data_IF_745107523721
#
_entry.id   IF_745107523721
#
_cell.length_a   1.000
_cell.length_b   1.000
_cell.length_c   1.000
_cell.angle_alpha   90.00
_cell.angle_beta   90.00
_cell.angle_gamma   90.00
#
_symmetry.space_group_name_H-M   'P 1'
#
loop_
_entity.id
_entity.type
_entity.pdbx_description
1 polymer ?
#
# COMPACT_ATOMS: atom_id res chain seq x y z
N UNK A 1 -10.94 5.72 -21.68
CA UNK A 1 -9.50 6.58 -21.72
C UNK A 1 -8.72 5.26 -22.04
N UNK A 2 -7.43 5.60 -22.70
CA UNK A 2 -6.18 4.55 -22.99
C UNK A 2 -4.86 4.81 -22.03
N UNK A 3 -4.91 3.87 -20.67
CA UNK A 3 -4.32 3.72 -19.91
C UNK A 3 -2.94 2.91 -20.80
N UNK A 4 -1.74 3.77 -21.64
CA UNK A 4 -0.77 2.91 -21.88
C UNK A 4 -0.09 3.18 -20.32
N UNK A 5 0.49 2.57 -19.58
CA UNK A 5 2.07 2.00 -20.10
C UNK A 5 2.22 0.48 -19.73
N UNK A 6 2.59 -0.43 -20.18
CA UNK A 6 3.94 -1.70 -19.95
C UNK A 6 4.88 -1.12 -20.26
N UNK A 7 5.94 -0.71 -18.60
CA UNK A 7 7.31 -0.92 -18.50
C UNK A 7 7.79 -0.32 -17.47
N UNK A 8 7.96 -1.37 -16.66
CA UNK A 8 9.70 -1.47 -16.59
C UNK A 8 10.05 -2.33 -14.99
N UNK A 9 10.84 -3.66 -14.98
CA UNK A 9 11.16 -3.65 -14.22
C UNK A 9 12.18 -3.57 -13.97
N UNK A 10 12.20 -2.53 -12.43
CA UNK A 10 12.74 -1.92 -12.00
C UNK A 10 12.27 -2.23 -10.30
N UNK A 11 13.32 -2.94 -9.92
CA UNK A 11 12.91 -2.70 -7.91
C UNK A 11 12.90 -1.52 -7.56
N UNK A 12 12.26 -0.77 -8.28
CA UNK A 12 11.52 0.48 -7.39
C UNK A 12 10.39 0.22 -6.59
N UNK A 13 11.52 -0.32 -4.94
CA UNK A 13 10.74 -0.16 -4.07
C UNK A 13 9.21 0.48 -3.80
N UNK A 14 8.08 -0.38 -3.78
CA UNK A 14 6.97 0.39 -3.68
C UNK A 14 7.00 2.18 -2.67
N UNK A 15 6.50 2.70 -3.65
CA UNK A 15 6.71 4.43 -2.88
C UNK A 15 5.45 4.38 -1.37
N UNK A 16 4.98 5.38 -0.56
CA UNK A 16 3.72 5.58 -0.38
C UNK A 16 2.36 5.94 -1.03
N UNK A 17 2.98 5.86 -2.35
CA UNK A 17 1.30 5.99 -3.14
C UNK A 17 0.64 4.39 -3.42
N UNK A 18 1.89 3.94 -3.94
CA UNK A 18 1.36 2.45 -3.99
C UNK A 18 0.88 1.58 -2.34
N UNK A 19 0.93 1.93 -1.56
CA UNK A 19 0.81 1.72 -0.08
C UNK A 19 -0.50 2.19 0.60
N UNK A 20 -1.11 3.90 -0.12
CA UNK A 20 -1.75 4.38 0.62
C UNK A 20 -3.11 3.42 0.28
N UNK A 21 -3.49 2.59 -0.45
CA UNK A 21 -4.72 2.18 -0.77
C UNK A 21 -4.80 0.86 0.07
N UNK A 22 -3.76 0.10 0.61
CA UNK A 22 -3.57 -0.59 1.67
C UNK A 22 -3.83 -0.63 2.61
N UNK A 23 -3.26 0.88 3.43
CA UNK A 23 -3.17 1.40 4.34
C UNK A 23 -4.46 1.71 5.02
N UNK A 24 -5.13 1.90 3.84
CA UNK A 24 -6.64 2.59 4.52
C UNK A 24 -7.30 1.13 4.56
N UNK A 25 -7.15 0.56 3.39
CA UNK A 25 -8.04 -0.45 3.55
C UNK A 25 -7.95 -2.00 3.52
N UNK A 26 -7.10 -2.33 3.68
CA UNK A 26 -6.06 -3.85 3.31
C UNK A 26 -5.87 -4.23 1.95
N UNK A 27 -7.05 -4.19 0.95
CA UNK A 27 -6.74 -4.14 -0.33
C UNK A 27 -5.53 -3.35 -1.65
N UNK A 28 -4.96 -3.82 -1.90
CA UNK A 28 -4.44 -3.19 -3.54
C UNK A 28 -5.50 -3.20 -4.20
N UNK A 29 -5.92 -2.33 -4.20
CA UNK A 29 -7.24 -2.18 -5.58
C UNK A 29 -6.92 -2.04 -6.77
N UNK A 30 -5.59 -1.56 -7.68
CA UNK A 30 -5.36 -0.90 -8.24
C UNK A 30 -4.16 -1.61 -9.03
N UNK A 31 -3.50 -2.83 -7.81
CA UNK A 31 -2.42 -3.53 -8.39
C UNK A 31 -1.00 -3.13 -8.24
N UNK A 32 -1.01 -1.86 -7.67
CA UNK A 32 0.20 -0.98 -7.46
C UNK A 32 1.17 -1.59 -6.96
N UNK A 33 1.03 -2.60 -5.76
CA UNK A 33 1.78 -3.34 -5.32
C UNK A 33 2.95 -3.95 -6.22
N UNK A 34 1.63 -5.06 -6.77
CA UNK A 34 1.86 -6.42 -7.35
C UNK A 34 3.16 -5.78 -8.56
N UNK A 35 2.58 -4.27 -9.27
CA UNK A 35 2.98 -3.65 -9.96
C UNK A 35 4.97 -3.40 -9.86
N UNK A 36 4.59 -3.13 -7.92
CA UNK A 36 6.25 -2.88 -7.50
C UNK A 36 6.86 -4.27 -6.95
N UNK A 37 6.25 -5.39 -7.40
CA UNK A 37 6.75 -6.44 -7.15
C UNK A 37 6.88 -7.50 -5.90
N UNK A 38 5.62 -6.20 -4.91
CA UNK A 38 5.36 -7.16 -3.93
C UNK A 38 4.34 -8.01 -3.72
N UNK A 39 4.28 -8.72 -3.40
CA UNK A 39 3.80 -10.20 -3.43
C UNK A 39 2.51 -10.06 -2.36
N UNK A 40 1.02 -10.34 -3.32
CA UNK A 40 -0.56 -10.14 -3.15
C UNK A 40 -0.95 -11.59 -3.09
N UNK A 41 -1.78 -11.53 -2.33
CA UNK A 41 -2.86 -13.04 -2.80
C UNK A 41 -3.67 -12.85 -3.38
N UNK A 42 -4.40 -13.75 -4.19
CA UNK A 42 -5.37 -13.78 -4.93
C UNK A 42 -6.51 -12.96 -4.93
N UNK A 43 -6.78 -12.07 -3.79
CA UNK A 43 -7.61 -11.10 -3.28
C UNK A 43 -6.72 -9.76 -3.00
N UNK A 44 -5.63 -9.90 -4.12
CA UNK A 44 -5.01 -8.37 -3.76
C UNK A 44 -4.67 -7.81 -2.68
N UNK A 45 -4.08 -8.76 -1.17
CA UNK A 45 -3.98 -8.54 0.27
C UNK A 45 -2.38 -8.50 0.24
N UNK A 46 -1.34 -7.55 0.87
CA UNK A 46 0.01 -7.96 0.55
C UNK A 46 0.24 -8.33 2.10
N UNK A 47 1.08 -9.24 1.97
CA UNK A 47 1.64 -10.03 2.98
C UNK A 47 1.67 -9.34 4.32
N UNK A 48 1.38 -9.98 5.57
CA UNK A 48 0.87 -8.86 6.63
C UNK A 48 2.35 -8.16 7.35
N UNK A 49 3.45 -8.98 7.28
CA UNK A 49 5.04 -8.25 7.93
C UNK A 49 5.26 -7.47 6.96
N UNK A 50 5.11 -7.89 5.31
CA UNK A 50 4.88 -6.80 4.55
C UNK A 50 4.50 -4.97 4.94
N UNK A 51 3.32 -5.51 4.96
CA UNK A 51 2.51 -4.46 5.10
C UNK A 51 2.91 -3.85 6.39
N UNK A 52 3.41 -4.36 7.41
CA UNK A 52 3.72 -3.97 8.78
C UNK A 52 5.21 -3.29 8.57
N UNK A 53 5.81 -3.33 7.62
CA UNK A 53 7.21 -2.96 7.24
C UNK A 53 7.64 -1.77 6.71
N UNK A 54 6.49 -2.04 5.69
CA UNK A 54 5.85 -0.80 5.01
C UNK A 54 5.23 0.17 6.05
N UNK A 55 4.32 -0.30 7.03
CA UNK A 55 3.68 0.72 7.67
C UNK A 55 4.67 1.42 9.07
N UNK A 56 5.74 0.83 9.01
CA UNK A 56 6.46 1.83 10.38
C UNK A 56 7.43 2.69 9.20
N UNK A 57 7.44 2.41 8.03
CA UNK A 57 8.42 3.34 7.36
C UNK A 57 7.42 4.60 6.48
N UNK A 58 6.31 4.85 6.32
CA UNK A 58 5.32 5.33 5.65
C UNK A 58 3.99 5.78 6.49
N UNK A 59 4.10 4.93 7.40
CA UNK A 59 2.58 4.84 8.19
C UNK A 59 2.64 6.16 8.94
N UNK A 60 3.71 6.93 9.11
CA UNK A 60 3.42 8.55 10.00
C UNK A 60 3.09 9.39 8.89
N UNK A 61 4.24 8.87 7.53
CA UNK A 61 3.90 10.23 6.49
C UNK A 61 2.46 10.18 6.21
N UNK A 62 1.98 9.13 5.85
CA UNK A 62 0.61 8.34 5.78
C UNK A 62 -0.57 9.01 6.50
N UNK A 63 -0.23 9.13 7.83
CA UNK A 63 -1.22 9.59 9.05
C UNK A 63 -0.97 11.54 8.36
N UNK A 64 0.21 11.88 8.41
CA UNK A 64 -0.03 13.15 7.59
C UNK A 64 -1.27 14.12 6.43
N UNK A 65 -1.03 13.12 6.01
CA UNK A 65 -1.28 13.25 4.53
C UNK A 65 -3.21 12.52 4.51
N UNK A 66 -3.47 11.95 5.31
CA UNK A 66 -4.88 10.86 5.43
C UNK A 66 -5.52 12.36 6.21
N UNK A 67 -6.97 12.74 5.42
CA UNK A 67 -7.71 13.42 5.60
C UNK A 67 -9.00 12.66 5.76
N UNK A 68 -9.16 11.59 6.11
CA UNK A 68 -10.58 10.57 5.39
C UNK A 68 -10.90 10.38 6.57
N UNK A 69 -11.96 10.69 7.05
CA UNK A 69 -12.97 10.63 8.60
C UNK A 69 -12.57 8.93 9.12
N UNK A 70 -12.25 8.41 8.47
CA UNK A 70 -12.56 6.89 8.68
C UNK A 70 -11.35 6.41 9.14
N UNK A 71 -11.19 5.33 10.23
CA UNK A 71 -9.86 4.91 11.10
C UNK A 71 -9.54 4.11 9.57
N UNK A 72 -7.78 4.52 9.58
CA UNK A 72 -6.95 3.69 8.51
C UNK A 72 -7.34 2.23 9.02
N UNK A 73 -7.43 1.20 8.44
CA UNK A 73 -7.20 -0.30 8.57
C UNK A 73 -5.59 -0.80 9.27
N UNK A 74 -4.49 -0.16 8.59
CA UNK A 74 -2.71 -0.31 9.30
C UNK A 74 -3.56 0.07 10.49
N UNK A 75 -3.69 1.76 10.30
CA UNK A 75 -3.75 1.95 12.28
C UNK A 75 -4.26 0.86 13.29
N UNK A 76 -6.06 0.62 12.67
CA UNK A 76 -6.75 -0.56 13.57
C UNK A 76 -5.45 -1.81 13.60
N UNK A 77 -5.20 -2.56 12.98
CA UNK A 77 -4.36 -3.67 12.69
C UNK A 77 -3.09 -3.75 13.16
N UNK A 78 -2.21 -2.74 13.12
CA UNK A 78 -1.01 -2.54 13.84
C UNK A 78 -1.01 -1.99 14.67
N UNK A 79 -1.50 -0.19 14.74
CA UNK A 79 -1.79 0.12 15.64
C UNK A 79 -0.99 1.59 14.95
N UNK A 80 -0.83 2.79 15.77
CA UNK A 80 0.53 3.85 15.36
C UNK A 80 1.68 3.29 15.02
N UNK A 81 2.04 4.21 13.56
CA UNK A 81 3.61 3.71 13.13
C UNK A 81 4.53 4.09 14.13
#
# INVERSE_FOLDING_TARGET
MPVRKRKNKRHATAGLDAWECVFSSEFDFFGELADAGVETDAHGRPELEEARAAWQRFGAEFMAQFTDSHVPWALQRFGPP
#
